data_IF_753835449945
#
_entry.id   IF_753835449945
#
_cell.length_a   1.000
_cell.length_b   1.000
_cell.length_c   1.000
_cell.angle_alpha   90.00
_cell.angle_beta   90.00
_cell.angle_gamma   90.00
#
_symmetry.space_group_name_H-M   'P 1'
#
loop_
_entity.id
_entity.type
_entity.pdbx_description
1 polymer ?
#
# COMPACT_ATOMS: atom_id res chain seq x y z
N UNK A 1 -48.38 -60.01 -18.08
CA UNK A 1 -47.25 -60.63 -17.80
C UNK A 1 -46.18 -59.56 -18.29
N UNK A 2 -45.64 -58.21 -17.54
CA UNK A 2 -44.68 -58.18 -16.72
C UNK A 2 -43.50 -58.22 -17.76
N UNK A 3 -42.28 -57.56 -17.85
CA UNK A 3 -41.12 -57.43 -17.23
C UNK A 3 -40.68 -55.64 -17.66
N UNK A 4 -40.81 -55.01 -16.76
CA UNK A 4 -39.95 -53.70 -16.55
C UNK A 4 -38.73 -53.94 -16.40
N UNK A 5 -37.81 -53.17 -17.45
CA UNK A 5 -35.86 -52.95 -17.12
C UNK A 5 -35.80 -52.28 -18.38
N UNK A 6 -35.42 -51.30 -18.60
CA UNK A 6 -33.87 -50.88 -17.29
C UNK A 6 -33.54 -49.23 -17.79
N UNK A 7 -34.41 -47.92 -17.36
CA UNK A 7 -33.81 -46.66 -17.26
C UNK A 7 -32.60 -46.70 -16.29
N UNK A 8 -31.88 -46.82 -17.07
CA UNK A 8 -30.18 -46.46 -16.27
C UNK A 8 -29.37 -46.48 -17.35
N UNK A 9 -29.29 -45.16 -18.35
CA UNK A 9 -28.23 -44.43 -19.20
C UNK A 9 -28.14 -42.93 -18.75
N UNK A 10 -26.96 -43.10 -18.07
CA UNK A 10 -26.38 -42.01 -18.05
C UNK A 10 -26.81 -40.67 -17.94
N UNK A 11 -27.10 -39.70 -16.56
CA UNK A 11 -26.44 -38.70 -16.00
C UNK A 11 -25.31 -38.59 -16.05
N UNK A 12 -24.71 -38.36 -17.22
CA UNK A 12 -23.25 -37.70 -16.91
C UNK A 12 -23.88 -35.65 -16.61
N UNK A 13 -23.78 -36.36 -15.46
CA UNK A 13 -23.42 -34.60 -14.90
C UNK A 13 -22.11 -33.91 -15.13
N UNK A 14 -22.14 -33.67 -16.19
CA UNK A 14 -20.94 -32.74 -16.89
C UNK A 14 -20.73 -32.02 -15.39
N UNK A 15 -19.81 -31.98 -14.26
CA UNK A 15 -19.15 -31.46 -13.39
C UNK A 15 -18.34 -30.25 -14.26
N UNK A 16 -18.66 -29.52 -14.65
CA UNK A 16 -17.88 -28.51 -15.54
C UNK A 16 -18.08 -27.65 -14.08
N UNK A 17 -16.86 -27.73 -13.62
CA UNK A 17 -16.40 -26.75 -12.72
C UNK A 17 -16.08 -25.57 -13.59
N UNK A 18 -16.96 -24.60 -13.19
CA UNK A 18 -17.12 -23.58 -13.66
C UNK A 18 -16.19 -22.57 -13.17
N UNK A 19 -15.39 -22.63 -13.73
CA UNK A 19 -13.97 -21.40 -13.12
C UNK A 19 -14.82 -20.15 -13.73
N UNK A 20 -14.74 -19.45 -12.17
CA UNK A 20 -15.94 -18.23 -12.20
C UNK A 20 -14.94 -17.38 -12.94
N UNK A 21 -15.81 -17.19 -14.00
CA UNK A 21 -15.04 -15.83 -15.03
C UNK A 21 -14.64 -14.91 -14.64
N UNK A 22 -13.45 -14.46 -15.03
CA UNK A 22 -12.59 -12.91 -14.86
C UNK A 22 -14.10 -11.89 -14.37
N UNK A 23 -13.74 -11.06 -13.66
CA UNK A 23 -14.34 -9.87 -13.73
C UNK A 23 -14.32 -8.92 -15.14
N UNK A 24 -15.26 -8.57 -16.11
CA UNK A 24 -15.94 -7.70 -16.60
C UNK A 24 -15.05 -6.40 -16.36
N UNK A 25 -14.64 -5.23 -17.18
CA UNK A 25 -14.08 -4.24 -17.11
C UNK A 25 -15.30 -3.32 -16.36
N UNK A 26 -16.71 -3.60 -17.03
CA UNK A 26 -17.81 -2.86 -16.96
C UNK A 26 -18.12 -3.49 -15.41
N UNK A 27 -17.90 -4.76 -15.00
CA UNK A 27 -17.94 -5.13 -13.44
C UNK A 27 -17.51 -4.13 -12.85
N UNK A 28 -15.79 -4.40 -12.75
CA UNK A 28 -14.88 -3.52 -12.02
C UNK A 28 -15.23 -2.07 -11.90
N UNK A 29 -15.72 -1.78 -12.92
CA UNK A 29 -16.28 -0.34 -12.69
C UNK A 29 -17.68 -0.11 -11.73
N UNK A 30 -18.47 -0.91 -11.95
CA UNK A 30 -19.72 -0.78 -11.29
C UNK A 30 -19.11 -0.76 -9.50
N UNK A 31 -18.57 -1.92 -9.44
CA UNK A 31 -18.14 -2.05 -8.37
C UNK A 31 -16.86 -0.94 -7.62
N UNK A 32 -16.57 0.04 -8.41
CA UNK A 32 -15.18 0.67 -8.00
C UNK A 32 -16.39 1.88 -7.70
N UNK A 33 -17.23 2.40 -8.57
CA UNK A 33 -18.06 3.71 -8.72
C UNK A 33 -19.17 3.33 -7.71
N UNK A 34 -19.88 2.56 -7.16
CA UNK A 34 -20.61 2.19 -6.15
C UNK A 34 -20.09 2.58 -4.60
N UNK A 35 -18.81 2.38 -5.05
CA UNK A 35 -18.26 2.20 -3.67
C UNK A 35 -17.59 3.82 -3.32
N UNK A 36 -16.94 4.16 -4.51
CA UNK A 36 -16.32 5.75 -4.45
C UNK A 36 -16.89 6.79 -3.74
N UNK A 37 -17.86 6.67 -5.23
CA UNK A 37 -18.91 7.86 -5.27
C UNK A 37 -19.63 8.19 -3.97
N UNK A 38 -20.13 7.64 -3.18
CA UNK A 38 -20.58 7.61 -1.62
C UNK A 38 -19.81 8.51 -0.59
N UNK A 39 -18.41 7.73 -1.19
CA UNK A 39 -16.98 7.90 0.05
C UNK A 39 -16.63 9.23 -0.29
N UNK A 40 -16.83 9.58 -1.45
CA UNK A 40 -16.43 10.89 -1.88
C UNK A 40 -17.26 12.16 -1.74
N UNK A 41 -19.01 11.82 -1.39
CA UNK A 41 -19.75 12.76 -1.05
C UNK A 41 -19.64 13.17 0.48
N UNK A 42 -19.81 11.74 1.04
CA UNK A 42 -19.67 11.62 2.48
C UNK A 42 -18.41 12.24 2.90
N UNK A 43 -17.05 12.32 2.71
CA UNK A 43 -16.01 12.70 3.02
C UNK A 43 -15.54 14.29 2.80
N UNK A 44 -16.86 14.78 1.55
CA UNK A 44 -16.69 16.03 0.57
C UNK A 44 -15.13 16.19 0.55
N UNK A 45 -14.77 14.94 -1.04
CA UNK A 45 -13.64 14.63 -1.42
C UNK A 45 -13.28 15.31 -2.34
N UNK A 46 -12.60 16.64 -3.10
CA UNK A 46 -12.82 16.97 -4.25
C UNK A 46 -12.62 16.33 -5.25
N UNK A 47 -11.40 15.78 -5.13
CA UNK A 47 -10.67 14.73 -6.34
C UNK A 47 -10.13 13.06 -5.98
N UNK A 48 -10.04 12.80 -6.44
CA UNK A 48 -9.67 11.06 -6.13
C UNK A 48 -9.13 10.41 -7.73
N UNK A 49 -8.44 10.06 -7.69
CA UNK A 49 -7.38 8.64 -8.55
C UNK A 49 -7.76 7.53 -7.84
N UNK A 50 -8.08 6.37 -8.71
CA UNK A 50 -7.92 4.95 -7.70
C UNK A 50 -7.87 4.29 -9.35
N UNK A 51 -6.86 3.30 -9.01
CA UNK A 51 -5.97 2.05 -9.93
C UNK A 51 -6.30 0.50 -9.56
N UNK A 52 -6.77 0.02 -10.26
CA UNK A 52 -6.87 -1.39 -9.67
C UNK A 52 -5.95 -2.49 -10.55
N UNK A 53 -5.57 -3.24 -9.93
CA UNK A 53 -4.69 -4.02 -10.96
C UNK A 53 -5.36 -5.32 -10.46
N UNK A 54 -6.25 -6.44 -11.55
CA UNK A 54 -6.69 -7.20 -11.84
C UNK A 54 -6.33 -7.98 -12.71
N UNK A 55 -6.15 -9.44 -12.22
CA UNK A 55 -5.19 -10.18 -13.30
C UNK A 55 -3.94 -9.57 -14.07
N UNK A 56 -3.30 -8.99 -13.55
CA UNK A 56 -2.17 -8.23 -14.26
C UNK A 56 -2.49 -7.29 -14.95
N UNK A 57 -3.96 -6.77 -15.10
CA UNK A 57 -4.28 -5.50 -15.77
C UNK A 57 -4.50 -4.38 -15.08
N UNK A 58 -3.99 -2.80 -15.35
CA UNK A 58 -4.50 -1.64 -15.02
C UNK A 58 -5.61 -1.51 -15.17
N UNK A 59 -6.81 -1.03 -14.21
CA UNK A 59 -7.99 -0.03 -14.26
C UNK A 59 -7.72 1.26 -13.93
N UNK A 60 -7.83 2.07 -14.70
CA UNK A 60 -7.87 3.85 -13.78
C UNK A 60 -8.85 4.34 -13.81
N UNK A 61 -9.33 4.90 -12.74
CA UNK A 61 -10.89 5.25 -12.56
C UNK A 61 -10.26 7.44 -11.90
N UNK A 62 -10.82 7.79 -12.16
CA UNK A 62 -10.49 9.17 -11.78
C UNK A 62 -11.69 10.47 -11.61
N UNK A 63 -12.35 11.05 -10.00
CA UNK A 63 -13.19 11.72 -10.51
C UNK A 63 -12.91 13.74 -9.52
N UNK A 64 -13.95 14.53 -9.83
CA UNK A 64 -13.37 15.66 -9.31
C UNK A 64 -12.59 16.32 -9.56
N UNK A 65 -11.57 17.22 -8.99
CA UNK A 65 -10.99 18.27 -9.45
C UNK A 65 -9.56 17.95 -8.39
N UNK A 66 -8.76 18.14 -8.95
CA UNK A 66 -7.28 18.24 -8.75
C UNK A 66 -7.12 20.05 -7.86
N UNK A 67 -7.80 20.77 -8.47
CA UNK A 67 -7.39 22.20 -8.38
C UNK A 67 -8.83 22.80 -8.09
N UNK A 68 -9.76 23.02 -7.27
CA UNK A 68 -10.92 23.47 -7.24
C UNK A 68 -11.04 25.21 -7.66
N UNK A 69 -9.63 25.82 -7.02
CA UNK A 69 -10.24 27.12 -7.34
C UNK A 69 -9.85 27.77 -9.48
N UNK A 70 -8.73 26.67 -9.89
CA UNK A 70 -8.76 26.58 -11.64
C UNK A 70 -9.47 25.76 -12.06
N UNK A 71 -10.59 25.16 -12.03
CA UNK A 71 -11.02 23.93 -11.93
C UNK A 71 -10.51 22.71 -12.80
N UNK A 72 -9.16 22.59 -12.58
CA UNK A 72 -8.55 21.20 -13.14
C UNK A 72 -8.82 20.10 -12.75
N UNK A 73 -9.28 19.04 -13.50
CA UNK A 73 -9.50 17.44 -13.03
C UNK A 73 -8.32 16.79 -12.46
N UNK A 74 -8.63 15.84 -12.02
CA UNK A 74 -8.07 14.69 -11.48
C UNK A 74 -7.69 13.61 -12.98
N UNK A 75 -6.83 13.88 -13.10
CA UNK A 75 -6.61 12.78 -14.56
C UNK A 75 -5.23 12.01 -14.45
N UNK A 76 -4.98 10.96 -14.70
CA UNK A 76 -3.64 9.56 -14.10
C UNK A 76 -2.54 10.59 -14.45
N UNK A 77 -2.35 12.02 -14.64
CA UNK A 77 -1.01 12.58 -14.25
C UNK A 77 -0.88 13.17 -13.19
N UNK A 78 -2.18 13.22 -12.42
CA UNK A 78 -2.33 14.06 -11.42
C UNK A 78 -1.44 13.37 -10.14
N UNK A 79 -0.53 14.77 -9.80
CA UNK A 79 0.03 14.54 -8.48
C UNK A 79 -0.41 14.58 -7.28
N UNK A 80 -0.25 13.39 -6.16
CA UNK A 80 -0.47 13.52 -4.91
C UNK A 80 0.42 13.11 -4.17
N UNK A 81 0.09 13.68 -2.73
CA UNK A 81 0.83 13.73 -2.12
C UNK A 81 0.78 12.05 -1.35
N UNK A 82 1.79 11.14 -0.86
CA UNK A 82 1.57 9.93 -0.84
C UNK A 82 1.58 9.73 0.79
N UNK A 83 2.10 10.77 1.54
CA UNK A 83 2.23 10.72 3.17
C UNK A 83 3.14 8.97 3.68
N UNK A 84 2.69 8.55 4.22
CA UNK A 84 3.09 7.77 5.13
C UNK A 84 3.23 6.20 4.12
N UNK A 85 2.88 6.44 2.61
CA UNK A 85 2.98 5.39 1.94
C UNK A 85 4.30 5.42 1.47
N UNK A 86 4.91 6.88 1.09
CA UNK A 86 6.85 6.85 0.45
C UNK A 86 7.73 6.37 1.46
N UNK A 87 7.25 5.80 3.10
CA UNK A 87 8.14 5.02 3.89
C UNK A 87 7.94 3.34 3.22
N UNK A 88 7.46 3.01 1.93
CA UNK A 88 7.31 1.86 1.42
C UNK A 88 8.74 1.79 0.43
N UNK A 89 9.05 2.66 0.25
CA UNK A 89 9.95 3.43 -0.92
C UNK A 89 11.11 2.93 -0.35
N UNK A 90 11.14 3.97 1.25
CA UNK A 90 12.21 4.22 1.97
C UNK A 90 12.86 2.42 2.58
N UNK A 91 11.22 2.06 2.91
CA UNK A 91 12.10 0.35 2.87
C UNK A 91 12.32 -0.44 1.67
N UNK A 92 12.27 -0.43 0.10
CA UNK A 92 12.82 -1.10 -0.35
C UNK A 92 14.21 -0.64 -1.10
N UNK A 93 14.61 0.65 -0.35
CA UNK A 93 15.78 0.97 -1.06
C UNK A 93 16.72 1.18 0.40
N UNK A 94 16.35 0.53 1.39
CA UNK A 94 16.85 -0.16 2.51
C UNK A 94 17.05 -1.49 1.89
N UNK A 95 16.40 -2.62 2.16
CA UNK A 95 16.39 -3.61 0.90
C UNK A 95 17.54 -4.21 0.30
N UNK A 96 17.73 -2.77 -0.94
CA UNK A 96 18.48 -2.89 -2.07
C UNK A 96 19.59 -2.82 -1.43
N UNK A 97 19.68 -1.90 -0.80
CA UNK A 97 21.55 -1.90 0.48
C UNK A 97 22.02 -2.77 0.97
N UNK A 98 20.95 -3.13 1.58
CA UNK A 98 21.11 -4.94 1.96
C UNK A 98 21.75 -6.05 1.09
N UNK A 99 20.95 -6.02 -0.07
CA UNK A 99 21.36 -7.01 -1.38
C UNK A 99 22.49 -6.63 -1.84
N UNK A 100 23.13 -5.08 -1.51
CA UNK A 100 24.55 -4.44 -2.20
C UNK A 100 25.41 -5.25 -1.47
N UNK A 101 24.71 -5.56 0.28
CA UNK A 101 25.84 -5.66 1.39
C UNK A 101 26.70 -4.12 2.05
N UNK A 102 25.71 -3.68 1.53
CA UNK A 102 26.18 -1.88 2.43
C UNK A 102 25.69 -1.89 3.34
N UNK A 103 24.51 -2.64 4.20
CA UNK A 103 24.14 -2.76 5.21
C UNK A 103 23.76 -4.69 5.54
N UNK A 104 23.51 -4.38 7.18
CA UNK A 104 22.79 -5.38 7.77
C UNK A 104 21.90 -4.90 8.58
N UNK A 105 20.56 -5.34 8.66
CA UNK A 105 19.65 -5.31 9.79
C UNK A 105 19.71 -5.21 11.35
N UNK A 106 21.02 -6.31 11.44
CA UNK A 106 21.61 -6.68 12.91
C UNK A 106 22.54 -5.83 12.97
N UNK A 107 22.75 -4.62 12.01
CA UNK A 107 23.84 -3.62 12.52
C UNK A 107 23.49 -2.32 13.61
N UNK A 108 24.12 -2.61 14.49
CA UNK A 108 23.78 -1.38 15.58
C UNK A 108 23.54 0.12 14.70
N UNK A 109 22.64 0.82 15.49
CA UNK A 109 22.48 2.11 14.50
C UNK A 109 23.35 3.23 14.88
N UNK A 110 24.24 3.01 15.38
CA UNK A 110 25.58 3.80 15.82
C UNK A 110 26.70 3.59 15.39
N UNK A 111 26.44 2.54 14.05
CA UNK A 111 27.64 2.22 13.18
C UNK A 111 27.42 2.97 12.26
N UNK A 112 26.42 3.65 11.68
CA UNK A 112 25.97 4.91 10.58
C UNK A 112 25.77 6.03 11.20
N UNK A 113 25.73 6.14 12.64
CA UNK A 113 25.62 7.72 13.34
C UNK A 113 26.08 7.39 14.30
N UNK A 114 27.62 7.54 14.52
CA UNK A 114 28.09 7.73 15.46
C UNK A 114 28.63 8.32 16.49
N UNK A 115 27.55 9.65 16.46
CA UNK A 115 27.21 10.76 17.00
C UNK A 115 26.14 10.58 18.59
N UNK A 116 25.31 9.31 18.08
CA UNK A 116 24.48 8.56 18.54
C UNK A 116 25.49 8.30 20.30
N UNK A 117 25.58 8.96 21.07
CA UNK A 117 26.45 8.57 22.18
C UNK A 117 25.47 8.35 23.68
N UNK A 118 24.37 8.29 23.66
CA UNK A 118 23.59 7.93 24.54
C UNK A 118 22.92 6.67 24.73
N UNK A 119 22.91 6.41 25.65
CA UNK A 119 23.02 5.06 26.58
C UNK A 119 21.92 4.19 26.04
N UNK A 120 20.61 5.50 25.61
CA UNK A 120 19.55 4.41 25.21
C UNK A 120 19.67 3.84 23.26
N UNK A 121 20.66 4.44 22.46
CA UNK A 121 21.10 3.59 21.71
C UNK A 121 21.61 2.55 21.70
N UNK A 122 22.32 1.86 22.99
CA UNK A 122 22.62 0.84 22.95
C UNK A 122 21.81 -0.65 22.62
N UNK A 123 22.06 -1.73 21.39
CA UNK A 123 21.37 -2.15 21.56
C UNK A 123 20.30 -1.95 20.26
N UNK A 124 20.64 -0.84 19.93
CA UNK A 124 18.80 -0.30 18.55
C UNK A 124 20.00 -0.62 17.91
N UNK A 125 19.29 -1.63 16.67
CA UNK A 125 19.82 -2.46 15.21
C UNK A 125 18.73 -1.32 14.45
N UNK A 126 19.40 -1.45 13.05
CA UNK A 126 18.43 -0.92 11.54
C UNK A 126 17.20 -1.70 11.76
N UNK A 127 17.17 -3.11 12.20
CA UNK A 127 16.07 -3.42 11.96
C UNK A 127 15.00 -2.84 13.41
N UNK A 128 15.38 -2.55 14.06
CA UNK A 128 14.70 -1.82 15.25
C UNK A 128 14.05 -0.49 15.12
N UNK A 129 14.87 -0.12 13.92
CA UNK A 129 14.13 1.17 13.22
C UNK A 129 13.18 1.18 12.33
N UNK A 130 13.50 0.33 11.49
CA UNK A 130 12.61 -0.05 10.03
C UNK A 130 11.44 -0.77 10.45
N UNK A 131 11.58 -1.23 11.48
CA UNK A 131 10.12 -1.97 12.20
C UNK A 131 9.10 -1.43 13.10
N UNK A 132 9.84 -0.57 13.49
CA UNK A 132 8.84 0.45 14.76
C UNK A 132 8.91 0.22 16.46
N UNK A 133 10.25 -0.94 16.35
CA UNK A 133 10.07 -1.66 17.20
C UNK A 133 11.49 -0.93 18.50
N UNK A 134 12.51 0.32 18.30
CA UNK A 134 13.48 1.15 19.05
C UNK A 134 12.64 1.67 20.05
N UNK A 135 11.88 0.97 20.82
CA UNK A 135 11.62 1.42 22.67
C UNK A 135 10.49 2.58 22.64
N UNK A 136 9.55 3.34 21.43
CA UNK A 136 9.04 4.40 21.80
C UNK A 136 9.33 5.32 21.37
N UNK A 137 10.26 5.54 20.29
CA UNK A 137 10.27 6.70 19.31
C UNK A 137 8.93 7.61 19.14
N UNK A 138 9.02 8.70 18.97
CA UNK A 138 7.31 9.40 18.95
C UNK A 138 6.87 9.41 17.70
N UNK A 139 6.00 9.68 17.28
CA UNK A 139 5.58 9.38 15.85
C UNK A 139 5.34 10.64 15.20
N UNK A 140 6.43 11.81 15.30
CA UNK A 140 6.91 12.90 14.95
C UNK A 140 8.06 13.31 15.47
N UNK A 141 9.18 14.15 14.74
CA UNK A 141 10.02 14.56 15.23
C UNK A 141 9.09 16.03 15.41
N UNK A 142 9.41 17.04 16.68
CA UNK A 142 9.25 18.12 16.80
C UNK A 142 9.03 18.93 15.66
N UNK A 143 8.47 20.43 15.77
CA UNK A 143 8.62 21.11 14.66
C UNK A 143 9.89 22.34 14.78
N UNK A 144 9.89 22.34 15.88
CA UNK A 144 11.08 23.38 16.21
C UNK A 144 13.08 22.25 15.66
N UNK A 145 12.98 21.14 15.33
CA UNK A 145 13.98 20.50 15.05
C UNK A 145 14.26 20.86 13.48
N UNK A 146 15.11 22.03 13.00
CA UNK A 146 14.94 22.11 11.80
C UNK A 146 16.47 21.80 11.30
N UNK A 147 17.43 21.18 11.94
CA UNK A 147 18.73 20.88 11.55
C UNK A 147 19.42 20.02 11.87
N UNK A 148 20.32 19.22 11.77
CA UNK A 148 21.15 18.09 11.91
C UNK A 148 21.76 18.33 13.17
N UNK A 149 21.79 19.48 13.91
CA UNK A 149 22.81 19.67 15.35
C UNK A 149 21.44 19.46 16.42
N UNK A 150 20.22 20.11 15.64
CA UNK A 150 18.80 20.35 16.96
C UNK A 150 18.43 18.59 16.74
N UNK A 151 18.52 17.83 15.35
CA UNK A 151 17.79 16.40 15.10
C UNK A 151 18.95 15.36 16.57
N UNK A 152 20.37 15.94 16.18
CA UNK A 152 20.91 15.13 17.20
C UNK A 152 20.89 15.21 18.39
N UNK A 153 20.67 16.48 19.02
CA UNK A 153 20.24 17.11 20.74
C UNK A 153 18.88 16.11 20.94
N UNK A 154 17.96 16.33 19.77
CA UNK A 154 16.55 15.66 20.42
C UNK A 154 16.67 14.20 20.47
N UNK A 155 17.53 13.41 19.70
CA UNK A 155 18.26 12.00 19.90
C UNK A 155 19.33 11.62 20.68
#
# INVERSE_FOLDING_TARGET
>A
MMKKSICCALLLTASFSTFAAAKTEQQIADIVNRTITPLMQEQAIPGMAVAIIYEGKPYYFTWGKADIANNHPVTQQTLFELGSVSKTFNGVLGGDAIARGEIKLSDPVTKYWPELTGKQWRGISLLHLATYTAGGLPLQIPDDVTDKAALLRFY
#
